data_IF_681697354452
#
_entry.id   IF_681697354452
#
_cell.length_a   1.000
_cell.length_b   1.000
_cell.length_c   1.000
_cell.angle_alpha   90.00
_cell.angle_beta   90.00
_cell.angle_gamma   90.00
#
_symmetry.space_group_name_H-M   'P 1'
#
loop_
_entity.id
_entity.type
_entity.pdbx_description
1 polymer ?
#
# COMPACT_ATOMS: atom_id res chain seq x y z
N UNK A 1 -77.42 6.53 -54.86
CA UNK A 1 -78.61 5.78 -53.73
C UNK A 1 -78.14 4.34 -53.39
N UNK A 2 -77.37 4.21 -54.70
CA UNK A 2 -76.78 2.80 -54.50
C UNK A 2 -76.15 1.76 -53.57
N UNK A 3 -75.66 3.31 -53.45
CA UNK A 3 -74.18 3.23 -52.42
C UNK A 3 -74.42 2.93 -50.92
N UNK A 4 -75.53 3.73 -50.66
CA UNK A 4 -76.47 3.78 -48.94
C UNK A 4 -76.72 2.51 -48.95
N UNK A 5 -77.37 1.73 -49.70
CA UNK A 5 -77.69 0.58 -49.82
C UNK A 5 -76.32 -0.52 -49.37
N UNK A 6 -75.64 -0.65 -50.35
CA UNK A 6 -74.40 -1.47 -50.11
C UNK A 6 -73.86 -0.87 -48.71
N UNK A 7 -73.84 0.70 -48.53
CA UNK A 7 -72.77 0.76 -46.87
C UNK A 7 -73.70 0.02 -46.15
N UNK A 8 -75.31 0.08 -46.00
CA UNK A 8 -76.04 -0.08 -45.31
C UNK A 8 -75.88 -2.12 -45.16
N UNK A 9 -75.86 -2.43 -46.16
CA UNK A 9 -75.54 -4.37 -46.08
C UNK A 9 -73.75 -4.55 -45.28
N UNK A 10 -72.78 -3.64 -45.75
CA UNK A 10 -71.67 -3.96 -45.06
C UNK A 10 -71.92 -3.77 -43.71
N UNK A 11 -72.76 -2.68 -43.30
CA UNK A 11 -72.52 -2.72 -41.93
C UNK A 11 -73.68 -3.73 -41.30
N UNK A 12 -74.62 -3.98 -41.63
CA UNK A 12 -75.48 -4.96 -41.39
C UNK A 12 -74.59 -6.41 -41.15
N UNK A 13 -73.51 -6.56 -41.38
CA UNK A 13 -72.70 -7.91 -41.71
C UNK A 13 -71.88 -7.92 -40.85
N UNK A 14 -71.03 -6.36 -41.02
CA UNK A 14 -69.74 -5.95 -39.92
C UNK A 14 -70.69 -6.31 -38.12
N UNK A 15 -72.04 -5.81 -38.05
CA UNK A 15 -72.58 -5.64 -36.39
C UNK A 15 -72.80 -7.32 -36.39
N UNK A 16 -73.30 -8.51 -37.09
CA UNK A 16 -73.73 -9.67 -37.19
C UNK A 16 -72.50 -10.18 -36.48
N UNK A 17 -71.06 -9.54 -37.39
CA UNK A 17 -70.23 -11.02 -37.12
C UNK A 17 -69.42 -10.07 -35.57
N UNK A 18 -69.50 -8.93 -35.31
CA UNK A 18 -68.80 -8.45 -33.87
C UNK A 18 -69.59 -8.80 -33.18
N UNK A 19 -71.19 -9.22 -33.17
CA UNK A 19 -72.36 -9.90 -32.66
C UNK A 19 -71.69 -11.54 -32.23
N UNK A 20 -71.59 -12.25 -33.25
CA UNK A 20 -70.70 -13.13 -32.63
C UNK A 20 -69.24 -13.48 -32.69
N UNK A 21 -68.66 -11.95 -32.76
CA UNK A 21 -67.30 -12.25 -31.95
C UNK A 21 -67.60 -12.25 -30.15
N UNK A 22 -68.74 -11.53 -30.05
CA UNK A 22 -69.40 -11.16 -28.45
C UNK A 22 -69.40 -12.25 -27.97
N UNK A 23 -70.63 -12.90 -28.48
CA UNK A 23 -71.24 -14.26 -28.09
C UNK A 23 -70.19 -15.33 -27.79
N UNK A 24 -69.17 -15.44 -28.44
CA UNK A 24 -68.14 -16.40 -28.59
C UNK A 24 -67.03 -15.95 -27.17
N UNK A 25 -66.99 -14.51 -26.83
CA UNK A 25 -65.94 -14.19 -25.66
C UNK A 25 -67.10 -14.57 -24.69
N UNK A 26 -67.85 -14.36 -24.89
CA UNK A 26 -69.02 -14.58 -23.59
C UNK A 26 -68.92 -16.36 -22.88
N UNK A 27 -69.08 -17.00 -24.18
CA UNK A 27 -68.34 -18.63 -24.49
C UNK A 27 -67.55 -18.96 -24.39
N UNK A 28 -66.52 -18.49 -24.24
CA UNK A 28 -65.28 -18.76 -23.92
C UNK A 28 -65.33 -19.57 -22.60
N UNK A 29 -64.84 -20.41 -22.22
CA UNK A 29 -65.01 -21.06 -21.09
C UNK A 29 -64.13 -20.25 -20.18
N UNK A 30 -64.40 -19.71 -18.86
CA UNK A 30 -63.65 -18.79 -17.75
C UNK A 30 -61.86 -19.53 -18.01
N UNK A 31 -60.88 -19.09 -17.89
CA UNK A 31 -59.58 -19.42 -17.63
C UNK A 31 -60.07 -20.39 -16.17
N UNK A 32 -59.83 -21.32 -16.45
CA UNK A 32 -60.11 -22.59 -15.50
C UNK A 32 -58.86 -21.87 -14.13
N UNK A 33 -59.82 -21.37 -13.14
CA UNK A 33 -59.03 -21.11 -11.77
C UNK A 33 -57.88 -21.84 -12.27
N UNK A 34 -56.61 -21.02 -11.98
CA UNK A 34 -55.25 -22.10 -11.77
C UNK A 34 -55.03 -22.52 -10.77
N UNK A 35 -55.27 -24.02 -10.70
CA UNK A 35 -55.34 -25.33 -9.14
C UNK A 35 -54.22 -24.63 -7.90
N UNK A 36 -54.93 -24.38 -7.53
CA UNK A 36 -54.05 -23.44 -5.84
C UNK A 36 -52.72 -24.94 -6.33
N UNK A 37 -51.43 -24.01 -5.99
CA UNK A 37 -50.20 -25.04 -5.88
C UNK A 37 -50.31 -26.05 -4.96
N UNK A 38 -50.50 -27.64 -5.65
CA UNK A 38 -50.32 -28.20 -4.50
C UNK A 38 -49.02 -27.98 -2.78
N UNK A 39 -49.34 -28.91 -2.18
CA UNK A 39 -48.65 -28.49 -0.56
C UNK A 39 -47.06 -29.07 -0.76
N UNK A 40 -47.00 -29.58 -2.23
CA UNK A 40 -46.00 -30.20 -2.31
C UNK A 40 -44.71 -28.66 -3.30
N UNK A 41 -45.27 -28.04 -3.96
CA UNK A 41 -44.95 -26.92 -4.51
C UNK A 41 -44.99 -25.49 -3.66
N UNK A 42 -45.95 -25.58 -2.71
CA UNK A 42 -45.79 -24.93 -1.42
C UNK A 42 -44.44 -24.52 -0.51
N UNK A 43 -44.04 -26.12 -0.23
CA UNK A 43 -43.20 -26.26 0.81
C UNK A 43 -41.77 -26.47 -0.02
N UNK A 44 -41.70 -26.44 -1.18
CA UNK A 44 -40.60 -26.04 -2.14
C UNK A 44 -40.13 -24.49 -2.48
N UNK A 45 -41.20 -23.56 -2.65
CA UNK A 45 -41.68 -22.26 -2.34
C UNK A 45 -40.78 -21.64 -1.04
N UNK A 46 -41.28 -22.29 -0.14
CA UNK A 46 -40.57 -21.60 1.35
C UNK A 46 -39.39 -22.21 2.00
N UNK A 47 -38.93 -23.31 1.22
CA UNK A 47 -37.73 -23.99 1.00
C UNK A 47 -36.91 -22.82 0.60
N UNK A 48 -37.01 -22.32 -0.94
CA UNK A 48 -36.50 -21.69 -2.00
C UNK A 48 -36.06 -20.29 -1.16
N UNK A 49 -37.48 -19.66 -0.69
CA UNK A 49 -37.52 -18.49 -0.25
C UNK A 49 -36.42 -18.39 1.17
N UNK A 50 -36.85 -19.43 2.30
CA UNK A 50 -35.16 -19.28 3.05
C UNK A 50 -33.74 -19.03 2.56
N UNK A 51 -33.80 -20.40 1.56
CA UNK A 51 -32.42 -20.49 1.11
C UNK A 51 -32.11 -19.21 0.19
N UNK A 52 -33.04 -18.37 -0.58
CA UNK A 52 -32.25 -16.95 -0.86
C UNK A 52 -32.31 -15.84 0.00
N UNK A 53 -33.14 -16.02 1.21
CA UNK A 53 -32.85 -15.03 2.45
C UNK A 53 -31.15 -15.28 3.09
N UNK A 54 -30.66 -16.40 3.47
CA UNK A 54 -29.92 -17.45 3.61
C UNK A 54 -28.55 -16.76 2.77
N UNK A 55 -28.51 -16.59 1.45
CA UNK A 55 -27.84 -16.43 0.30
C UNK A 55 -27.58 -14.80 0.48
N UNK A 56 -29.11 -13.94 0.24
CA UNK A 56 -28.66 -12.39 0.72
C UNK A 56 -28.01 -12.11 1.95
N UNK A 57 -28.24 -12.69 3.28
CA UNK A 57 -27.28 -12.12 4.21
C UNK A 57 -26.14 -13.09 4.43
N UNK A 58 -25.31 -13.80 3.46
CA UNK A 58 -24.07 -13.86 3.28
C UNK A 58 -23.15 -13.11 2.32
N UNK A 59 -23.78 -12.68 1.23
CA UNK A 59 -23.72 -11.67 0.62
C UNK A 59 -23.27 -10.53 0.86
N UNK A 60 -24.46 -9.96 1.89
CA UNK A 60 -24.12 -8.84 2.81
C UNK A 60 -22.69 -8.84 3.70
N UNK A 61 -23.04 -10.44 4.24
CA UNK A 61 -21.70 -10.37 5.07
C UNK A 61 -20.24 -10.07 4.40
N UNK A 62 -19.81 -10.92 3.13
CA UNK A 62 -18.86 -10.83 2.17
C UNK A 62 -18.66 -9.72 1.71
N UNK A 63 -19.53 -8.82 1.20
CA UNK A 63 -19.56 -7.88 0.99
C UNK A 63 -18.84 -6.72 1.85
N UNK A 64 -19.30 -7.01 3.53
CA UNK A 64 -18.82 -6.01 4.64
C UNK A 64 -16.91 -6.83 4.73
N UNK A 65 -17.00 -7.99 4.61
CA UNK A 65 -15.79 -8.63 5.22
C UNK A 65 -14.47 -8.02 3.60
N UNK A 66 -14.85 -8.10 2.45
CA UNK A 66 -14.48 -7.18 1.21
C UNK A 66 -13.79 -5.80 1.82
N UNK A 67 -14.94 -5.71 2.37
CA UNK A 67 -14.56 -3.70 2.39
C UNK A 67 -13.44 -3.34 3.57
N UNK A 68 -13.78 -4.08 4.56
CA UNK A 68 -12.69 -4.26 5.82
C UNK A 68 -11.30 -4.86 5.44
N UNK A 69 -11.31 -5.76 4.32
CA UNK A 69 -10.36 -6.01 4.01
C UNK A 69 -9.47 -5.40 3.01
N UNK A 70 -10.43 -4.71 2.01
CA UNK A 70 -9.91 -3.34 1.00
C UNK A 70 -9.43 -2.20 2.20
N UNK A 71 -10.04 -2.16 3.13
CA UNK A 71 -9.65 -0.99 4.01
C UNK A 71 -8.19 -1.31 5.21
N UNK A 72 -8.19 -2.55 5.54
CA UNK A 72 -6.76 -2.88 5.27
C UNK A 72 -5.55 -3.01 4.57
N UNK A 73 -6.09 -3.37 3.80
CA UNK A 73 -5.31 -3.79 2.36
C UNK A 73 -4.44 -2.39 2.25
N UNK A 74 -5.31 -1.22 2.28
CA UNK A 74 -5.00 0.31 1.74
C UNK A 74 -4.19 0.97 2.93
N UNK A 75 -4.90 0.38 4.29
CA UNK A 75 -3.88 1.00 5.36
C UNK A 75 -2.78 0.18 5.20
N UNK A 76 -2.45 -0.88 5.19
CA UNK A 76 -1.40 -1.59 4.89
C UNK A 76 -0.22 -1.12 3.97
N UNK A 77 -0.79 -0.78 2.98
CA UNK A 77 0.02 -0.38 1.79
C UNK A 77 0.42 1.07 1.82
N UNK A 78 -0.66 1.66 2.84
CA UNK A 78 0.29 3.28 3.23
C UNK A 78 0.85 3.17 4.97
N UNK A 79 0.82 2.20 5.62
CA UNK A 79 2.11 1.82 6.17
C UNK A 79 3.05 1.18 5.77
N UNK A 80 2.97 0.07 4.70
CA UNK A 80 4.50 0.27 4.33
C UNK A 80 5.18 0.95 2.69
N UNK A 81 4.32 2.23 2.64
CA UNK A 81 4.85 3.16 1.71
C UNK A 81 4.92 4.28 3.19
N UNK A 82 5.05 4.65 4.11
CA UNK A 82 5.20 5.11 5.22
C UNK A 82 6.30 4.72 6.35
N UNK A 83 6.57 3.17 6.08
CA UNK A 83 7.84 2.81 6.91
C UNK A 83 9.07 3.08 5.77
N UNK A 84 9.89 4.24 6.41
CA UNK A 84 11.44 4.78 5.72
C UNK A 84 12.02 3.47 5.14
N UNK A 85 12.22 3.26 4.38
CA UNK A 85 13.51 2.16 3.86
C UNK A 85 14.86 2.91 4.91
N UNK A 86 15.89 2.06 5.13
CA UNK A 86 16.76 2.53 6.04
C UNK A 86 17.14 3.21 5.17
N UNK A 87 17.87 4.85 5.51
CA UNK A 87 18.61 5.87 5.07
C UNK A 87 19.77 4.75 4.17
N UNK A 88 19.98 4.41 2.96
CA UNK A 88 21.43 3.86 2.44
C UNK A 88 22.35 5.24 2.32
N UNK A 89 22.98 5.17 3.60
CA UNK A 89 24.08 5.42 4.19
C UNK A 89 25.33 5.18 2.93
N UNK A 90 25.74 5.76 2.45
CA UNK A 90 26.99 5.14 1.44
C UNK A 90 27.95 4.47 2.23
N UNK A 91 28.20 3.07 1.85
CA UNK A 91 28.82 1.95 2.79
C UNK A 91 30.01 2.01 2.71
N UNK A 92 30.63 2.99 1.47
CA UNK A 92 31.82 3.32 1.30
C UNK A 92 32.60 4.72 2.46
N UNK A 93 31.81 5.17 2.25
CA UNK A 93 31.64 6.33 3.56
C UNK A 93 31.81 6.32 4.38
N UNK A 94 30.91 5.33 4.98
CA UNK A 94 30.60 4.70 6.56
C UNK A 94 32.05 3.83 6.40
N UNK A 95 32.44 3.12 5.69
CA UNK A 95 33.35 1.97 6.10
C UNK A 95 34.58 3.01 6.31
N UNK A 96 34.78 4.26 5.29
CA UNK A 96 35.88 5.26 5.49
C UNK A 96 36.41 6.03 6.84
N UNK A 97 35.12 6.16 7.03
CA UNK A 97 34.69 7.17 8.38
C UNK A 97 35.07 5.92 9.54
N UNK A 98 34.96 4.85 9.56
CA UNK A 98 34.96 3.93 10.27
C UNK A 98 37.06 3.13 10.56
N UNK A 99 37.36 3.11 9.25
CA UNK A 99 38.93 3.42 8.87
C UNK A 99 39.37 4.48 9.79
N UNK A 100 39.27 5.30 9.80
CA UNK A 100 39.27 6.90 9.75
C UNK A 100 39.61 7.29 11.88
N UNK A 101 38.63 6.59 12.04
CA UNK A 101 38.40 6.58 13.79
C UNK A 101 39.18 5.56 14.17
N UNK A 102 39.19 4.71 13.51
CA UNK A 102 40.04 3.19 14.27
C UNK A 102 41.64 3.87 13.94
N UNK A 103 42.07 4.63 13.05
CA UNK A 103 43.76 5.27 12.79
C UNK A 103 43.73 6.64 14.20
N UNK A 104 42.68 7.37 14.20
CA UNK A 104 42.30 8.34 15.08
C UNK A 104 43.04 7.78 16.97
N UNK A 105 42.29 6.53 16.57
CA UNK A 105 42.39 5.98 17.80
C UNK A 105 43.73 5.25 18.42
N UNK A 106 44.33 5.12 17.13
CA UNK A 106 45.61 3.68 17.44
C UNK A 106 46.80 5.61 17.64
N UNK A 107 46.71 6.80 16.86
CA UNK A 107 47.26 7.59 16.99
C UNK A 107 47.09 8.26 18.38
N UNK A 108 46.48 8.05 19.39
CA UNK A 108 45.80 8.57 20.04
C UNK A 108 46.28 8.22 21.42
N UNK A 109 46.53 6.61 21.03
CA UNK A 109 47.01 5.73 21.86
C UNK A 109 49.01 6.34 22.02
N UNK A 110 49.70 5.96 20.51
CA UNK A 110 50.95 6.04 20.47
C UNK A 110 51.29 7.77 21.05
N UNK A 111 50.36 8.54 20.75
CA UNK A 111 50.42 9.80 21.35
C UNK A 111 50.78 9.99 23.05
N UNK A 112 50.00 9.04 23.76
CA UNK A 112 49.62 9.09 25.37
C UNK A 112 51.46 8.27 25.46
N UNK A 113 51.54 7.12 24.60
CA UNK A 113 52.73 6.66 24.85
C UNK A 113 53.98 7.07 25.14
N UNK A 114 53.82 8.12 23.83
CA UNK A 114 54.88 8.79 23.69
C UNK A 114 54.94 10.22 24.82
N UNK A 115 54.00 11.07 25.68
CA UNK A 115 53.85 11.62 26.27
C UNK A 115 54.03 10.86 27.73
N UNK A 116 53.84 9.50 28.11
CA UNK A 116 54.69 9.05 29.27
C UNK A 116 55.94 8.76 28.91
N UNK A 117 56.73 8.18 27.85
CA UNK A 117 58.17 8.17 28.21
C UNK A 117 58.50 9.85 28.04
N UNK A 118 58.18 10.38 27.55
CA UNK A 118 58.70 11.94 27.55
C UNK A 118 58.79 12.73 29.30
N UNK A 119 57.78 12.14 29.68
CA UNK A 119 57.27 12.97 31.13
C UNK A 119 58.59 11.87 32.10
N UNK A 120 58.95 10.43 31.57
CA UNK A 120 59.97 9.74 32.67
C UNK A 120 60.88 10.18 32.16
N UNK A 121 61.70 10.59 30.82
CA UNK A 121 63.05 11.33 30.47
C UNK A 121 63.16 11.97 31.28
N UNK A 122 61.91 13.25 31.61
CA UNK A 122 62.25 14.78 31.81
C UNK A 122 62.82 14.37 33.73
N UNK A 123 61.47 13.59 34.33
CA UNK A 123 62.13 12.95 35.82
C UNK A 123 63.20 12.17 35.92
N UNK A 124 63.55 11.58 34.78
CA UNK A 124 64.92 10.54 35.10
C UNK A 124 65.85 12.07 34.72
N UNK A 125 66.25 13.19 34.13
CA UNK A 125 67.63 14.04 34.14
C UNK A 125 67.62 13.41 32.57
N UNK A 126 66.97 12.58 31.48
CA UNK A 126 67.49 11.87 30.55
C UNK A 126 66.72 13.31 29.45
N UNK A 127 68.00 13.03 28.31
CA UNK A 127 67.89 13.37 26.92
C UNK A 127 66.27 13.12 26.45
N UNK A 128 65.47 14.01 26.39
CA UNK A 128 64.28 13.72 25.39
C UNK A 128 64.52 13.38 23.75
N UNK A 129 63.81 12.78 23.60
CA UNK A 129 63.70 12.29 21.80
C UNK A 129 62.45 13.24 21.01
N UNK A 130 63.00 14.24 21.17
CA UNK A 130 61.88 16.05 20.71
C UNK A 130 61.63 15.46 19.03
N UNK A 131 62.42 14.72 18.63
CA UNK A 131 62.23 14.24 16.91
C UNK A 131 60.61 12.99 17.18
N UNK A 132 61.21 12.26 17.64
CA UNK A 132 60.13 11.43 18.27
C UNK A 132 58.48 11.89 18.92
N UNK A 133 58.47 13.05 19.66
CA UNK A 133 57.70 13.32 20.62
C UNK A 133 56.90 14.27 18.75
N UNK A 134 57.31 15.05 18.14
CA UNK A 134 56.97 16.04 17.36
C UNK A 134 55.93 15.23 16.50
N UNK A 135 56.86 14.24 16.16
CA UNK A 135 55.94 12.80 14.50
C UNK A 135 54.99 12.91 15.42
N UNK A 136 54.88 12.17 16.61
CA UNK A 136 53.61 11.31 17.16
C UNK A 136 52.46 12.82 17.07
N UNK A 137 52.89 13.80 17.26
CA UNK A 137 52.23 15.00 17.58
C UNK A 137 51.41 15.23 16.56
N UNK A 138 52.24 15.24 15.32
CA UNK A 138 52.01 15.62 14.14
C UNK A 138 51.23 14.18 13.42
N UNK A 139 51.53 13.15 13.80
CA UNK A 139 50.62 11.84 13.45
C UNK A 139 49.27 12.15 13.86
N UNK A 140 49.03 12.31 15.19
CA UNK A 140 47.48 12.48 15.63
C UNK A 140 46.81 13.50 14.78
N UNK A 141 47.37 14.88 15.02
CA UNK A 141 46.90 16.07 14.32
C UNK A 141 46.17 15.53 12.95
N UNK A 142 47.50 14.92 12.19
CA UNK A 142 46.78 14.30 10.93
C UNK A 142 45.68 13.17 10.74
N UNK A 143 46.25 12.49 11.99
CA UNK A 143 44.71 11.49 12.40
C UNK A 143 43.35 12.28 12.45
N UNK A 144 43.35 13.32 13.03
CA UNK A 144 41.99 14.15 14.04
C UNK A 144 41.32 14.57 12.75
N UNK A 145 42.56 15.31 11.54
CA UNK A 145 41.57 15.90 10.25
C UNK A 145 41.65 14.94 9.53
N UNK A 146 42.30 13.73 9.04
CA UNK A 146 41.58 12.60 8.47
C UNK A 146 40.36 12.49 8.69
N UNK A 147 39.95 12.23 10.34
CA UNK A 147 38.68 11.70 10.91
C UNK A 147 37.42 12.51 10.46
N UNK A 148 37.86 14.25 10.61
CA UNK A 148 37.17 15.00 10.61
C UNK A 148 36.41 15.30 9.24
N UNK A 149 37.21 15.23 8.13
CA UNK A 149 37.18 14.84 6.72
C UNK A 149 36.16 13.97 6.49
N UNK A 150 36.53 12.60 6.74
CA UNK A 150 35.55 11.50 6.91
C UNK A 150 34.02 11.82 7.13
N UNK A 151 34.18 12.46 8.50
CA UNK A 151 32.98 12.72 8.94
C UNK A 151 31.66 13.87 8.13
N UNK A 152 32.65 14.50 7.65
CA UNK A 152 31.83 16.14 6.76
C UNK A 152 31.54 15.19 5.33
N UNK A 153 32.29 14.37 4.91
CA UNK A 153 31.99 13.47 3.72
C UNK A 153 30.38 12.63 3.69
N UNK A 154 30.28 11.85 4.90
CA UNK A 154 29.17 11.47 5.43
C UNK A 154 28.06 12.17 5.99
N UNK A 155 28.35 13.62 6.68
CA UNK A 155 27.45 14.58 6.56
C UNK A 155 26.95 15.46 5.40
N UNK A 156 27.85 15.22 4.76
CA UNK A 156 27.32 16.09 3.21
C UNK A 156 26.77 15.10 2.52
N UNK A 157 26.90 13.77 2.08
CA UNK A 157 26.16 12.51 1.55
C UNK A 157 24.69 12.61 2.35
N UNK A 158 24.20 12.84 3.44
CA UNK A 158 23.12 12.76 3.84
C UNK A 158 22.36 14.20 3.56
N UNK A 159 22.84 15.17 3.49
CA UNK A 159 22.63 16.63 3.56
C UNK A 159 22.05 16.31 1.90
N UNK A 160 22.81 16.16 1.12
CA UNK A 160 22.63 16.28 -0.55
C UNK A 160 21.67 14.95 -0.86
N UNK A 161 21.46 14.06 -0.41
CA UNK A 161 20.42 13.50 -0.49
C UNK A 161 19.18 13.97 -0.23
N UNK A 162 18.93 14.23 1.06
CA UNK A 162 17.92 15.49 1.77
C UNK A 162 17.48 16.58 0.73
N UNK A 163 18.58 17.45 -0.04
CA UNK A 163 18.67 18.33 -0.98
C UNK A 163 17.87 17.94 -2.48
N UNK A 164 18.37 16.73 -2.73
CA UNK A 164 18.01 16.45 -4.16
C UNK A 164 16.66 15.44 -3.96
N UNK A 165 16.32 15.97 -3.04
CA UNK A 165 14.60 15.65 -3.16
C UNK A 165 14.71 13.90 -2.97
N UNK A 166 15.83 13.29 -2.60
CA UNK A 166 15.91 11.96 -2.01
C UNK A 166 15.30 11.98 -0.74
N UNK A 167 14.06 12.54 -0.32
CA UNK A 167 13.78 11.60 0.71
C UNK A 167 13.77 10.47 0.50
N UNK A 168 13.98 9.28 0.97
CA UNK A 168 13.71 7.82 0.70
C UNK A 168 12.87 7.16 -0.39
N UNK A 169 12.14 7.96 -0.88
CA UNK A 169 10.63 7.59 -1.59
C UNK A 169 11.13 8.07 -3.32
N UNK A 170 12.46 8.26 -3.46
CA UNK A 170 12.57 8.66 -5.25
C UNK A 170 13.78 7.99 -5.60
N UNK A 171 14.35 6.65 -5.36
CA UNK A 171 15.38 5.95 -5.55
C UNK A 171 15.44 4.41 -6.20
N UNK A 172 14.17 4.08 -7.20
CA UNK A 172 13.85 2.72 -7.48
C UNK A 172 12.73 1.76 -7.21
#
# INVERSE_FOLDING_TARGET
MNDIEEIQRRLAYALDRIGKGVEGLDKAPAPAAAAAPDLETQAEVTRLQSALKDAEARIVSLEADLSAAKAAEAAAKEAAEAVPEAPMIDVDAAAELEQQVARLKAANVALRENNATLREAVQAGKDVDLDASLKAELESLRAERASEAAEMQVLLGAVQDVADGKTPQEAN
#
